data_IF_217572173115
#
_entry.id   IF_217572173115
#
_cell.length_a   1.000
_cell.length_b   1.000
_cell.length_c   1.000
_cell.angle_alpha   90.00
_cell.angle_beta   90.00
_cell.angle_gamma   90.00
#
_symmetry.space_group_name_H-M   'P 1'
#
loop_
_entity.id
_entity.type
_entity.pdbx_description
1 polymer ?
#
# COMPACT_ATOMS: atom_id res chain seq x y z
N UNK A 1 -24.20 -3.31 -7.07
CA UNK A 1 -23.48 -2.06 -7.95
C UNK A 1 -22.93 -3.45 -8.91
N UNK A 2 -22.19 -4.22 -8.47
CA UNK A 2 -21.22 -5.40 -9.85
C UNK A 2 -22.92 -6.19 -9.84
N UNK A 3 -23.68 -6.87 -9.14
CA UNK A 3 -24.67 -7.45 -9.45
C UNK A 3 -25.31 -7.27 -10.89
N UNK A 4 -25.49 -5.90 -11.45
CA UNK A 4 -26.50 -5.00 -12.39
C UNK A 4 -25.50 -5.10 -13.36
N UNK A 5 -24.51 -5.32 -13.79
CA UNK A 5 -23.94 -4.82 -14.61
C UNK A 5 -22.37 -5.95 -15.29
N UNK A 6 -22.63 -6.58 -16.10
CA UNK A 6 -22.05 -7.46 -16.54
C UNK A 6 -20.68 -6.92 -16.95
N UNK A 7 -20.61 -5.54 -17.97
CA UNK A 7 -19.27 -4.99 -17.95
C UNK A 7 -18.28 -4.97 -16.74
N UNK A 8 -19.13 -4.16 -15.59
CA UNK A 8 -18.26 -4.24 -14.24
C UNK A 8 -17.54 -5.58 -14.24
N UNK A 9 -18.24 -6.45 -14.27
CA UNK A 9 -17.69 -8.00 -13.60
C UNK A 9 -16.62 -8.18 -14.64
N UNK A 10 -17.17 -8.77 -15.76
CA UNK A 10 -15.70 -8.77 -16.42
C UNK A 10 -14.71 -8.19 -17.07
N UNK A 11 -14.68 -6.62 -16.89
CA UNK A 11 -13.60 -5.87 -16.43
C UNK A 11 -12.20 -6.07 -15.28
N UNK A 12 -13.26 -6.61 -13.97
CA UNK A 12 -12.91 -7.67 -13.10
C UNK A 12 -12.15 -8.83 -13.04
N UNK A 13 -12.42 -9.22 -13.80
CA UNK A 13 -12.40 -11.00 -13.94
C UNK A 13 -13.79 -11.73 -13.53
N UNK A 14 -14.48 -11.57 -13.40
CA UNK A 14 -15.01 -12.27 -12.43
C UNK A 14 -16.32 -12.20 -13.09
N UNK A 15 -17.50 -13.86 -13.35
CA UNK A 15 -18.85 -13.79 -13.99
C UNK A 15 -19.55 -13.39 -13.34
N UNK A 16 -20.40 -12.73 -14.03
CA UNK A 16 -21.94 -11.74 -13.25
C UNK A 16 -22.52 -13.25 -12.66
N UNK A 17 -22.36 -14.51 -12.66
CA UNK A 17 -23.34 -15.74 -12.09
C UNK A 17 -22.51 -16.15 -10.81
N UNK A 18 -21.13 -15.86 -10.31
CA UNK A 18 -20.60 -16.01 -9.45
C UNK A 18 -19.55 -14.80 -9.23
N UNK A 19 -20.01 -14.10 -8.59
CA UNK A 19 -19.78 -12.59 -8.13
C UNK A 19 -18.87 -13.08 -6.50
N UNK A 20 -17.84 -13.35 -6.25
CA UNK A 20 -17.58 -13.33 -4.70
C UNK A 20 -18.25 -12.44 -3.84
N UNK A 21 -18.30 -12.73 -2.66
CA UNK A 21 -18.81 -11.87 -1.22
C UNK A 21 -18.02 -11.02 -1.00
N UNK A 22 -18.59 -10.09 -0.47
CA UNK A 22 -16.78 -8.54 -0.01
C UNK A 22 -16.46 -9.32 0.93
N UNK A 23 -16.49 -10.29 1.77
CA UNK A 23 -15.68 -10.89 2.99
C UNK A 23 -14.39 -11.50 1.86
N UNK A 24 -14.90 -12.67 0.88
CA UNK A 24 -13.93 -13.30 -0.26
C UNK A 24 -12.67 -12.26 -0.16
N UNK A 25 -13.21 -10.64 -0.47
CA UNK A 25 -12.12 -9.50 -0.73
C UNK A 25 -10.85 -9.14 0.22
N UNK A 26 -11.47 -8.88 1.27
CA UNK A 26 -10.72 -8.50 2.43
C UNK A 26 -9.77 -10.23 2.69
N UNK A 27 -10.63 -11.28 2.29
CA UNK A 27 -9.93 -12.68 3.06
C UNK A 27 -8.66 -12.79 2.04
N UNK A 28 -8.90 -12.26 0.80
CA UNK A 28 -7.51 -12.33 -0.55
C UNK A 28 -6.52 -11.15 0.01
N UNK A 29 -7.26 -10.65 0.45
CA UNK A 29 -6.05 -9.26 1.38
C UNK A 29 -5.65 -9.56 2.17
N UNK A 30 -5.98 -10.59 3.35
CA UNK A 30 -5.73 -11.24 4.23
C UNK A 30 -4.80 -12.13 3.89
N UNK A 31 -4.95 -12.64 3.34
CA UNK A 31 -3.96 -14.24 2.74
C UNK A 31 -2.58 -13.26 1.80
N UNK A 32 -2.64 -12.31 1.34
CA UNK A 32 -1.45 -11.98 0.60
C UNK A 32 -0.44 -10.78 1.38
N UNK A 33 -1.12 -10.39 2.47
CA UNK A 33 -0.96 -9.90 3.99
C UNK A 33 -0.12 -10.31 4.72
N UNK A 34 1.53 -10.19 4.49
CA UNK A 34 2.30 -11.55 5.59
C UNK A 34 2.59 -11.45 7.03
N UNK A 35 1.64 -10.24 7.56
CA UNK A 35 1.77 -10.34 8.56
C UNK A 35 1.52 -10.84 9.62
N UNK A 36 2.52 -11.41 10.60
CA UNK A 36 1.66 -12.43 11.63
C UNK A 36 0.23 -11.76 12.35
N UNK A 37 -0.38 -12.67 12.49
CA UNK A 37 -1.73 -12.15 13.22
C UNK A 37 -2.05 -11.80 14.30
N UNK A 38 -0.62 -12.18 14.96
CA UNK A 38 -0.48 -12.26 16.31
C UNK A 38 -0.24 -10.07 17.03
N UNK A 39 0.48 -10.26 15.80
CA UNK A 39 1.36 -8.81 15.95
C UNK A 39 0.25 -7.65 15.38
N UNK A 40 -0.87 -8.52 14.39
CA UNK A 40 -1.66 -7.49 13.90
C UNK A 40 -3.00 -6.77 15.11
N UNK A 41 -3.01 -8.20 15.91
CA UNK A 41 -4.03 -8.08 16.81
C UNK A 41 -3.69 -7.50 18.12
N UNK A 42 -2.42 -7.65 18.46
CA UNK A 42 -1.67 -7.00 19.27
C UNK A 42 -2.14 -5.12 18.73
N UNK A 43 -1.70 -4.65 17.56
CA UNK A 43 -1.77 -3.32 16.76
C UNK A 43 -3.02 -3.13 16.75
N UNK A 44 -4.49 -3.58 16.79
CA UNK A 44 -5.59 -3.59 16.64
C UNK A 44 -5.96 -3.21 18.58
N UNK A 45 -5.67 -4.03 19.57
CA UNK A 45 -6.36 -4.08 20.77
C UNK A 45 -4.89 -3.04 21.25
N UNK A 46 -4.64 -2.26 20.86
CA UNK A 46 -3.47 -1.29 21.48
C UNK A 46 -3.92 -0.01 21.21
N UNK A 47 -4.26 0.71 22.84
CA UNK A 47 -5.10 1.62 23.07
C UNK A 47 -4.16 2.58 23.03
N UNK A 48 -4.36 3.51 21.68
CA UNK A 48 -3.26 4.33 20.78
C UNK A 48 -3.62 5.74 21.98
N UNK A 49 -2.06 6.29 22.97
CA UNK A 49 -2.38 7.30 23.17
C UNK A 49 -3.41 8.63 22.56
N UNK A 50 -4.14 9.23 23.71
CA UNK A 50 -4.39 10.64 22.96
C UNK A 50 -3.60 11.61 22.41
N UNK A 51 -3.56 11.59 21.09
CA UNK A 51 -2.87 12.75 20.51
C UNK A 51 -3.59 14.20 20.37
N UNK A 52 -3.52 15.24 21.52
CA UNK A 52 -3.75 16.45 21.47
C UNK A 52 -3.77 17.04 19.66
N UNK A 53 -4.44 17.93 19.00
CA UNK A 53 -4.40 18.79 18.39
C UNK A 53 -3.24 19.70 18.65
N UNK A 54 -2.32 19.75 16.89
CA UNK A 54 -1.51 21.23 17.43
C UNK A 54 -2.21 22.64 17.22
N UNK A 55 -1.41 23.10 18.81
CA UNK A 55 -2.11 24.31 19.30
C UNK A 55 -1.69 25.61 18.07
N UNK A 56 -0.28 25.33 17.49
CA UNK A 56 0.06 26.28 16.55
C UNK A 56 -1.05 26.44 15.50
N UNK A 57 -1.38 27.99 15.30
CA UNK A 57 -2.18 28.43 14.27
C UNK A 57 -1.18 29.19 13.15
N UNK A 58 -1.02 28.77 11.89
CA UNK A 58 -0.65 28.79 10.74
C UNK A 58 -0.85 30.37 10.34
N UNK A 59 0.02 31.07 9.73
CA UNK A 59 -0.83 31.82 8.71
C UNK A 59 -2.06 31.31 7.22
N UNK A 60 -2.55 32.18 6.86
CA UNK A 60 -3.02 31.38 5.71
C UNK A 60 -2.17 31.19 4.59
N UNK A 61 -2.33 30.06 3.63
CA UNK A 61 -1.48 29.57 2.96
C UNK A 61 -0.08 28.98 3.65
N UNK A 62 0.21 28.41 4.52
CA UNK A 62 1.31 28.05 5.61
C UNK A 62 0.91 26.64 5.62
N UNK A 63 1.75 25.56 5.16
CA UNK A 63 1.43 24.25 5.33
C UNK A 63 2.41 23.54 7.19
N UNK A 64 1.98 22.70 7.18
CA UNK A 64 2.17 22.67 8.80
C UNK A 64 3.84 21.98 8.25
N UNK A 65 4.77 22.59 9.03
CA UNK A 65 6.09 21.49 8.94
C UNK A 65 6.20 20.00 9.53
N UNK A 66 6.33 19.11 8.49
CA UNK A 66 7.02 18.06 9.04
C UNK A 66 6.77 17.70 10.39
N UNK A 67 5.98 16.40 11.07
CA UNK A 67 6.52 15.92 12.34
C UNK A 67 8.01 16.34 12.22
N UNK A 68 8.34 15.17 11.55
CA UNK A 68 9.73 14.60 11.49
C UNK A 68 10.55 15.32 10.44
N UNK A 69 11.47 16.39 10.64
CA UNK A 69 11.89 17.10 9.58
C UNK A 69 13.64 16.11 9.12
N UNK A 70 13.68 15.99 7.75
CA UNK A 70 14.36 14.95 7.53
C UNK A 70 14.13 13.42 6.91
N UNK A 71 12.77 13.22 7.15
CA UNK A 71 12.67 11.85 7.38
C UNK A 71 12.98 11.16 6.07
N UNK A 72 12.87 12.14 4.71
CA UNK A 72 12.90 11.39 3.52
C UNK A 72 14.53 11.12 3.37
N UNK A 73 15.15 12.13 3.47
CA UNK A 73 16.94 11.56 3.67
C UNK A 73 17.08 10.06 4.69
N UNK A 74 16.71 10.37 5.60
CA UNK A 74 16.98 9.38 6.26
C UNK A 74 16.48 7.79 5.32
N UNK A 75 15.30 7.79 4.75
CA UNK A 75 14.91 6.79 4.15
C UNK A 75 15.72 6.31 2.71
N UNK A 76 16.08 7.59 2.50
CA UNK A 76 17.43 7.09 1.10
C UNK A 76 18.40 6.82 1.54
N UNK A 77 19.10 7.43 3.15
CA UNK A 77 20.59 6.48 3.55
C UNK A 77 20.33 5.25 4.22
N UNK A 78 19.14 4.45 4.28
CA UNK A 78 19.31 3.41 5.27
C UNK A 78 19.08 2.72 3.54
N UNK A 79 18.29 3.10 2.45
CA UNK A 79 18.23 2.24 1.22
C UNK A 79 19.33 2.09 0.50
N UNK A 80 20.21 3.02 0.46
CA UNK A 80 21.97 3.22 0.16
C UNK A 80 22.49 2.28 1.03
N UNK A 81 22.47 2.52 2.38
CA UNK A 81 23.26 1.48 3.32
C UNK A 81 22.76 -0.10 3.23
N UNK A 82 21.58 -0.12 1.72
CA UNK A 82 20.82 -2.09 1.85
C UNK A 82 20.52 -2.40 3.04
N UNK A 83 19.91 -1.37 3.86
CA UNK A 83 19.06 -1.99 5.26
C UNK A 83 17.61 -2.27 4.75
N UNK A 84 17.42 -3.24 5.38
CA UNK A 84 15.36 -3.55 5.46
C UNK A 84 15.20 -3.57 5.97
N UNK A 85 13.44 -3.48 6.10
CA UNK A 85 12.91 -3.34 7.48
C UNK A 85 12.96 -4.87 8.09
N UNK A 86 12.98 -4.96 9.16
CA UNK A 86 12.55 -6.43 9.52
C UNK A 86 10.91 -7.24 9.47
N UNK A 87 10.07 -5.81 9.24
CA UNK A 87 8.79 -6.53 9.01
C UNK A 87 8.16 -6.03 7.24
N UNK A 88 7.82 -6.71 6.22
CA UNK A 88 7.52 -6.12 5.05
C UNK A 88 6.62 -7.04 5.02
N UNK A 89 4.86 -6.70 5.47
CA UNK A 89 4.07 -7.83 5.20
C UNK A 89 3.33 -7.61 3.78
N UNK A 90 3.90 -6.11 3.39
CA UNK A 90 3.41 -5.79 1.30
C UNK A 90 4.40 -6.55 0.33
N UNK A 91 5.36 -7.70 1.16
CA UNK A 91 6.54 -7.47 0.11
C UNK A 91 5.81 -8.77 -0.71
N UNK A 92 4.60 -9.50 -0.51
CA UNK A 92 4.11 -10.31 -1.45
C UNK A 92 3.18 -9.39 -2.73
N UNK A 93 2.25 -8.58 -2.17
CA UNK A 93 1.72 -7.80 -3.25
C UNK A 93 2.58 -6.81 -3.76
N UNK A 94 4.04 -6.76 -3.31
CA UNK A 94 4.95 -5.59 -4.20
C UNK A 94 5.78 -6.56 -5.12
N UNK A 95 5.60 -7.84 -5.21
CA UNK A 95 6.10 -8.52 -5.86
C UNK A 95 4.96 -9.50 -6.94
N UNK A 96 3.81 -9.47 -6.82
CA UNK A 96 3.06 -9.68 -7.96
C UNK A 96 2.33 -8.39 -8.81
N UNK A 97 2.55 -6.99 -7.86
CA UNK A 97 2.23 -5.62 -8.55
C UNK A 97 3.95 -5.46 -9.55
N UNK A 98 5.08 -5.95 -8.90
CA UNK A 98 5.95 -5.90 -9.93
C UNK A 98 6.23 -6.83 -11.14
N UNK A 99 5.62 -8.11 -10.97
CA UNK A 99 5.48 -9.14 -12.23
C UNK A 99 4.28 -9.08 -13.25
N UNK A 100 2.85 -8.44 -12.57
CA UNK A 100 2.00 -8.14 -13.73
C UNK A 100 2.11 -6.91 -14.84
N UNK A 101 2.22 -5.93 -13.33
CA UNK A 101 2.39 -3.93 -13.72
C UNK A 101 3.87 -3.88 -14.54
N UNK A 102 4.66 -3.44 -13.49
CA UNK A 102 5.83 -3.31 -13.28
C UNK A 102 6.68 -3.24 -14.53
N UNK A 103 6.83 -4.86 -14.44
CA UNK A 103 7.64 -5.38 -16.05
C UNK A 103 7.24 -5.36 -17.19
N UNK A 104 5.76 -5.80 -17.49
CA UNK A 104 4.88 -5.24 -18.84
C UNK A 104 5.16 -3.82 -18.99
N UNK A 105 4.99 -2.99 -18.22
CA UNK A 105 5.19 -1.64 -18.56
C UNK A 105 6.64 -1.15 -19.02
N UNK A 106 7.59 -1.75 -18.06
CA UNK A 106 8.94 -1.34 -18.93
C UNK A 106 9.06 -2.14 -20.29
N UNK A 107 8.99 -3.07 -20.38
CA UNK A 107 8.94 -4.01 -21.98
C UNK A 107 8.28 -3.04 -22.66
N UNK A 108 7.13 -2.79 -22.74
CA UNK A 108 6.16 -1.69 -23.44
C UNK A 108 6.89 -0.53 -23.48
N UNK A 109 7.98 0.28 -22.53
CA UNK A 109 8.83 1.02 -22.69
C UNK A 109 7.57 2.16 -22.26
N UNK A 110 6.89 2.06 -21.16
CA UNK A 110 6.10 2.74 -20.54
C UNK A 110 7.17 3.62 -19.53
N UNK A 111 7.80 2.70 -18.64
CA UNK A 111 8.33 3.41 -17.69
C UNK A 111 9.32 4.14 -18.02
N UNK A 112 9.82 4.73 -19.21
CA UNK A 112 11.08 5.20 -19.71
C UNK A 112 12.55 4.17 -19.80
N UNK A 113 13.54 5.12 -19.37
CA UNK A 113 14.62 4.16 -19.43
C UNK A 113 15.35 3.53 -18.58
N UNK A 114 14.60 2.43 -18.41
CA UNK A 114 14.94 1.65 -17.29
C UNK A 114 16.53 1.16 -16.65
N UNK A 115 17.18 1.73 -17.78
CA UNK A 115 19.00 1.50 -17.63
C UNK A 115 19.53 2.52 -16.59
N UNK A 116 18.69 3.72 -16.35
CA UNK A 116 19.01 5.05 -15.59
C UNK A 116 18.38 4.57 -14.33
N UNK A 117 17.61 3.84 -14.21
CA UNK A 117 16.52 3.76 -12.85
C UNK A 117 17.21 3.16 -11.73
#
# INVERSE_FOLDING_TARGET
MLHHDDLLCYMIGVSPDNIPGVGTHYDLINRFWLEDPDIEKDRQVSLHPFKRKPRKKLAKNQKLPPRHPGIIQKFVDLALQGENFESRPEKLFQQIFAYVAVRPSAEAGILGDTEKL
#
